data_IF_589124485217
#
_entry.id   IF_589124485217
#
_cell.length_a   1.000
_cell.length_b   1.000
_cell.length_c   1.000
_cell.angle_alpha   90.00
_cell.angle_beta   90.00
_cell.angle_gamma   90.00
#
_symmetry.space_group_name_H-M   'P 1'
#
loop_
_entity.id
_entity.type
_entity.pdbx_description
1 polymer ?
#
# COMPACT_ATOMS: atom_id res chain seq x y z
N UNK A 1 2.31 30.91 -58.43
CA UNK A 1 3.53 30.32 -56.98
C UNK A 1 2.88 31.40 -56.39
N UNK A 2 2.52 30.33 -55.42
CA UNK A 2 2.28 31.55 -53.75
C UNK A 2 3.39 31.66 -52.93
N UNK A 3 4.07 32.52 -53.08
CA UNK A 3 4.66 32.98 -52.33
C UNK A 3 4.12 33.21 -50.73
N UNK A 4 3.91 31.82 -49.84
CA UNK A 4 3.02 31.58 -48.74
C UNK A 4 3.92 32.23 -47.92
N UNK A 5 3.43 33.37 -46.50
CA UNK A 5 4.27 34.29 -45.59
C UNK A 5 4.38 33.09 -44.05
N UNK A 6 6.08 33.35 -44.78
CA UNK A 6 6.51 32.38 -43.67
C UNK A 6 7.28 33.18 -42.24
N UNK A 7 6.95 35.04 -42.09
CA UNK A 7 7.27 35.56 -40.86
C UNK A 7 6.38 35.37 -39.99
N UNK A 8 5.29 35.20 -39.99
CA UNK A 8 4.69 34.86 -38.46
C UNK A 8 5.36 33.73 -38.15
N UNK A 9 5.26 32.36 -38.73
CA UNK A 9 5.75 30.82 -38.24
C UNK A 9 7.19 31.57 -37.62
N UNK A 10 8.47 32.41 -38.14
CA UNK A 10 9.48 32.44 -37.64
C UNK A 10 9.31 33.68 -36.39
N UNK A 11 8.42 34.69 -36.49
CA UNK A 11 7.85 35.27 -35.26
C UNK A 11 7.48 34.66 -33.80
N UNK A 12 6.92 33.61 -34.23
CA UNK A 12 5.48 32.63 -33.27
C UNK A 12 7.15 31.63 -32.96
N UNK A 13 8.06 31.27 -33.79
CA UNK A 13 9.23 30.15 -33.05
C UNK A 13 10.06 31.10 -32.52
N UNK A 14 10.94 32.37 -32.85
CA UNK A 14 11.22 33.71 -31.62
C UNK A 14 10.55 33.37 -30.32
N UNK A 15 9.47 33.69 -30.30
CA UNK A 15 8.57 34.43 -29.60
C UNK A 15 8.27 32.66 -28.46
N UNK A 16 8.40 31.95 -29.01
CA UNK A 16 8.45 30.71 -28.38
C UNK A 16 10.09 30.49 -27.35
N UNK A 17 10.84 30.88 -28.08
CA UNK A 17 12.50 30.44 -28.03
C UNK A 17 12.63 31.50 -26.60
N UNK A 18 12.14 32.57 -26.66
CA UNK A 18 12.38 33.81 -25.46
C UNK A 18 11.68 33.07 -24.27
N UNK A 19 10.26 32.73 -24.60
CA UNK A 19 9.24 32.60 -23.55
C UNK A 19 10.28 31.00 -23.06
N UNK A 20 10.84 30.15 -23.24
CA UNK A 20 11.21 29.10 -23.25
C UNK A 20 12.69 29.44 -22.44
N UNK A 21 13.67 30.20 -23.02
CA UNK A 21 14.79 30.91 -22.12
C UNK A 21 14.74 32.08 -20.75
N UNK A 22 13.52 32.70 -20.81
CA UNK A 22 13.34 33.72 -20.01
C UNK A 22 12.22 32.94 -18.83
N UNK A 23 11.76 31.49 -19.42
CA UNK A 23 10.74 30.81 -18.12
C UNK A 23 12.17 29.98 -17.41
N UNK A 24 13.47 30.25 -17.61
CA UNK A 24 14.78 29.81 -16.90
C UNK A 24 14.88 30.52 -15.46
N UNK A 25 13.69 29.97 -14.79
CA UNK A 25 14.09 30.21 -12.66
C UNK A 25 14.63 28.98 -12.48
N UNK A 26 15.36 28.96 -12.72
CA UNK A 26 15.93 27.31 -12.49
C UNK A 26 15.70 27.03 -11.40
N UNK A 27 15.46 27.78 -10.09
CA UNK A 27 15.15 26.82 -9.20
C UNK A 27 13.35 26.36 -8.63
N UNK A 28 13.20 27.31 -9.58
CA UNK A 28 11.17 27.08 -9.11
C UNK A 28 10.70 25.53 -9.95
N UNK A 29 11.04 25.38 -11.23
CA UNK A 29 10.45 23.47 -11.84
C UNK A 29 11.60 22.50 -10.93
N UNK A 30 12.67 22.75 -10.56
CA UNK A 30 13.40 21.82 -9.50
C UNK A 30 12.34 21.64 -8.26
N UNK A 31 11.88 22.66 -7.62
CA UNK A 31 11.39 21.92 -6.51
C UNK A 31 10.03 21.50 -7.02
N UNK A 32 9.32 21.59 -8.23
CA UNK A 32 7.78 20.85 -8.70
C UNK A 32 8.18 19.53 -9.18
N UNK A 33 9.17 18.98 -8.94
CA UNK A 33 9.18 17.62 -9.67
C UNK A 33 9.39 16.62 -8.92
N UNK A 34 9.59 16.79 -7.49
CA UNK A 34 9.98 15.60 -6.43
C UNK A 34 9.87 17.08 -4.92
N UNK A 35 8.99 17.25 -4.38
CA UNK A 35 8.86 17.52 -3.14
C UNK A 35 9.64 16.74 -2.63
N UNK A 36 10.90 17.87 -2.20
CA UNK A 36 11.80 17.64 -1.62
C UNK A 36 12.00 17.15 -0.37
N UNK A 37 11.06 17.84 0.46
CA UNK A 37 10.54 17.31 2.12
C UNK A 37 9.71 16.07 2.02
N UNK A 38 9.59 15.49 0.83
CA UNK A 38 8.72 13.77 0.90
C UNK A 38 9.64 13.11 0.41
N UNK A 39 11.44 13.32 0.21
CA UNK A 39 12.60 12.14 -0.15
C UNK A 39 12.94 12.03 1.03
N UNK A 40 12.87 12.18 2.69
CA UNK A 40 13.68 12.00 3.52
C UNK A 40 12.74 11.08 5.01
N UNK A 41 11.32 11.09 4.40
CA UNK A 41 10.72 9.89 5.64
C UNK A 41 9.18 9.41 5.39
N UNK A 42 8.86 8.78 5.90
CA UNK A 42 7.45 8.27 6.58
C UNK A 42 6.13 9.74 6.19
N UNK A 43 5.18 9.27 5.77
CA UNK A 43 4.07 10.04 5.92
C UNK A 43 3.80 10.72 7.10
N UNK A 44 3.83 9.74 8.17
CA UNK A 44 3.87 10.05 9.81
C UNK A 44 5.21 10.07 10.37
N UNK A 45 5.30 10.86 11.58
CA UNK A 45 6.19 10.91 12.15
C UNK A 45 6.72 9.44 13.00
N UNK A 46 7.93 8.67 12.31
CA UNK A 46 7.99 7.36 12.70
C UNK A 46 8.99 6.84 12.59
N UNK A 47 10.51 6.70 12.90
CA UNK A 47 11.59 6.39 12.29
C UNK A 47 11.79 4.75 12.15
N UNK A 48 12.68 4.30 11.14
CA UNK A 48 12.55 3.06 11.73
C UNK A 48 12.42 1.69 12.76
N UNK A 49 11.82 1.59 12.90
CA UNK A 49 11.81 0.26 14.61
C UNK A 49 12.87 -0.55 14.35
N UNK A 50 13.19 -0.11 15.64
CA UNK A 50 14.15 -1.01 16.28
C UNK A 50 14.22 -2.07 16.68
N UNK A 51 14.43 -3.08 16.04
CA UNK A 51 14.71 -4.87 16.25
C UNK A 51 14.01 -5.38 17.26
N UNK A 52 15.19 -4.78 18.11
CA UNK A 52 15.27 -4.85 19.90
C UNK A 52 14.56 -4.26 20.58
N UNK A 53 13.88 -3.56 19.91
CA UNK A 53 12.47 -3.43 20.65
C UNK A 53 11.63 -4.05 21.29
N UNK A 54 11.09 -3.57 22.60
CA UNK A 54 10.09 -4.32 23.20
C UNK A 54 8.89 -4.23 22.35
N UNK A 55 8.23 -3.12 21.47
CA UNK A 55 7.14 -2.90 20.71
C UNK A 55 7.83 -4.09 19.25
N UNK A 56 8.96 -4.01 18.73
CA UNK A 56 9.27 -5.19 17.73
C UNK A 56 9.01 -6.27 18.52
N UNK A 57 9.61 -6.84 19.94
CA UNK A 57 9.09 -8.06 19.96
C UNK A 57 7.85 -8.37 20.39
N UNK A 58 6.81 -7.61 20.52
CA UNK A 58 5.46 -7.45 21.18
C UNK A 58 5.10 -7.77 19.33
N UNK A 59 5.26 -7.36 18.55
CA UNK A 59 4.62 -7.51 17.19
C UNK A 59 5.00 -8.76 16.58
N UNK A 60 6.43 -9.49 17.01
CA UNK A 60 6.63 -10.79 16.51
C UNK A 60 6.05 -12.24 17.16
N UNK A 61 5.57 -11.67 18.53
CA UNK A 61 5.20 -12.36 19.72
C UNK A 61 3.35 -12.78 19.08
N UNK A 62 2.68 -11.48 18.66
CA UNK A 62 1.57 -11.34 18.02
C UNK A 62 1.13 -11.80 16.57
N UNK A 63 2.33 -12.61 15.72
CA UNK A 63 2.53 -12.78 14.86
C UNK A 63 2.50 -14.34 15.18
N UNK A 64 3.17 -14.58 15.99
CA UNK A 64 3.47 -15.69 16.60
C UNK A 64 2.12 -16.84 17.06
N UNK A 65 1.39 -15.69 17.69
CA UNK A 65 0.20 -16.19 18.23
C UNK A 65 -0.71 -16.84 17.08
N UNK A 66 -0.48 -16.01 16.29
CA UNK A 66 -1.79 -15.58 14.86
C UNK A 66 -1.02 -17.02 14.30
N UNK A 67 -0.08 -17.22 14.06
CA UNK A 67 0.81 -18.35 13.37
C UNK A 67 0.28 -19.71 14.24
N UNK A 68 0.21 -19.63 15.56
CA UNK A 68 -0.21 -21.24 16.40
C UNK A 68 -2.04 -20.91 16.39
N UNK A 69 -2.83 -19.83 16.32
CA UNK A 69 -4.44 -20.10 16.18
C UNK A 69 -4.47 -20.65 14.54
N UNK A 70 -3.43 -20.04 13.39
CA UNK A 70 -4.02 -20.39 12.14
C UNK A 70 -3.42 -22.29 11.89
N UNK A 71 -2.38 -22.68 13.00
CA UNK A 71 -2.37 -24.35 12.77
C UNK A 71 -3.29 -24.89 13.32
N UNK A 72 -3.52 -24.53 14.75
CA UNK A 72 -4.44 -25.11 15.55
C UNK A 72 -5.43 -25.43 14.96
N UNK A 73 -6.72 -24.09 14.97
CA UNK A 73 -7.53 -24.11 14.30
C UNK A 73 -8.36 -24.74 13.54
N UNK A 74 -7.69 -24.89 12.12
CA UNK A 74 -8.11 -26.00 11.47
C UNK A 74 -7.78 -27.03 11.33
N UNK A 75 -6.77 -27.57 12.13
CA UNK A 75 -6.18 -28.99 12.22
C UNK A 75 -7.74 -29.47 13.14
N UNK A 76 -8.14 -29.00 14.14
CA UNK A 76 -9.51 -29.30 14.24
C UNK A 76 -10.27 -29.79 13.88
N UNK A 77 -10.93 -29.11 12.55
CA UNK A 77 -11.41 -29.81 11.85
C UNK A 77 -12.35 -31.97 12.05
N UNK A 78 -10.83 -32.04 11.31
CA UNK A 78 -10.91 -33.38 11.42
C UNK A 78 -11.34 -34.34 12.91
N UNK A 79 -10.77 -33.56 14.07
CA UNK A 79 -10.90 -34.88 15.41
C UNK A 79 -12.36 -34.42 15.66
N UNK A 80 -12.80 -33.05 15.79
CA UNK A 80 -14.02 -32.97 15.78
C UNK A 80 -15.01 -32.88 15.34
N UNK A 81 -15.22 -32.93 14.15
CA UNK A 81 -16.53 -33.29 13.33
C UNK A 81 -16.38 -34.53 12.39
N UNK A 82 -15.23 -34.99 12.04
CA UNK A 82 -15.07 -35.79 11.52
C UNK A 82 -15.25 -37.45 12.51
N UNK A 83 -14.44 -37.50 13.46
CA UNK A 83 -14.29 -38.55 14.42
C UNK A 83 -15.65 -38.07 15.59
N UNK A 84 -15.51 -36.89 16.10
CA UNK A 84 -16.18 -37.16 17.56
C UNK A 84 -17.89 -36.75 16.87
N UNK A 85 -18.31 -35.86 16.43
CA UNK A 85 -19.33 -35.70 15.30
C UNK A 85 -19.90 -36.63 14.46
N UNK A 86 -19.18 -37.74 13.93
CA UNK A 86 -19.51 -38.30 12.57
C UNK A 86 -20.09 -37.88 11.41
N UNK A 87 -19.98 -36.29 11.27
CA UNK A 87 -20.20 -35.45 10.15
C UNK A 87 -19.21 -36.11 8.57
N UNK A 88 -20.12 -36.11 7.90
CA UNK A 88 -18.88 -36.32 6.24
C UNK A 88 -18.74 -35.09 5.99
N UNK A 89 -17.81 -34.75 5.05
CA UNK A 89 -17.26 -34.04 4.24
C UNK A 89 -17.35 -32.85 4.07
N UNK A 90 -18.85 -32.91 3.29
CA UNK A 90 -19.83 -32.41 2.59
C UNK A 90 -19.89 -31.29 3.87
N UNK A 91 -20.67 -31.83 4.83
CA UNK A 91 -21.33 -31.37 5.58
C UNK A 91 -20.51 -30.01 6.82
N UNK A 92 -19.00 -29.98 6.75
CA UNK A 92 -17.77 -29.88 7.51
C UNK A 92 -17.57 -28.22 6.43
N UNK A 93 -17.46 -28.81 4.96
CA UNK A 93 -17.06 -27.75 4.00
C UNK A 93 -17.27 -26.08 4.67
N UNK A 94 -18.35 -25.31 5.35
CA UNK A 94 -18.65 -24.24 6.02
C UNK A 94 -17.43 -23.76 7.00
N UNK A 95 -16.78 -24.79 7.49
CA UNK A 95 -15.96 -24.75 8.43
C UNK A 95 -14.65 -23.97 7.91
N UNK A 96 -14.35 -24.79 6.87
CA UNK A 96 -12.91 -23.18 6.60
C UNK A 96 -13.15 -21.77 5.84
N UNK A 97 -14.80 -21.81 5.68
CA UNK A 97 -15.06 -20.11 4.89
C UNK A 97 -15.25 -19.61 6.58
N UNK A 98 -15.80 -20.34 7.79
CA UNK A 98 -16.06 -19.32 8.74
C UNK A 98 -14.51 -18.78 9.73
N UNK A 99 -13.60 -20.07 9.34
CA UNK A 99 -12.33 -19.52 9.88
C UNK A 99 -11.81 -18.36 9.01
N UNK A 100 -12.08 -18.27 7.56
CA UNK A 100 -11.06 -17.07 6.89
C UNK A 100 -11.78 -15.91 6.90
N UNK A 101 -13.29 -16.25 6.97
CA UNK A 101 -14.19 -14.87 7.11
C UNK A 101 -13.57 -13.52 8.37
N UNK A 102 -12.88 -13.99 8.70
CA UNK A 102 -12.14 -12.64 9.89
C UNK A 102 -11.69 -12.10 8.97
N UNK A 103 -10.47 -12.30 8.13
CA UNK A 103 -9.60 -11.92 7.15
C UNK A 103 -10.31 -10.54 6.27
N UNK A 104 -11.65 -10.86 5.73
CA UNK A 104 -12.70 -9.53 5.22
C UNK A 104 -12.69 -8.67 6.04
N UNK A 105 -12.84 -8.51 7.47
CA UNK A 105 -13.06 -7.93 8.89
C UNK A 105 -11.73 -6.99 8.75
N UNK A 106 -10.29 -7.59 8.54
CA UNK A 106 -9.06 -6.69 8.25
C UNK A 106 -8.92 -5.39 8.07
N UNK A 107 -9.53 -4.84 6.82
CA UNK A 107 -9.74 -3.23 6.44
C UNK A 107 -10.59 -2.79 7.49
N UNK A 108 -11.75 -3.27 7.65
CA UNK A 108 -12.83 -2.42 8.33
C UNK A 108 -11.74 -1.98 10.31
N UNK A 109 -11.46 -3.21 10.51
CA UNK A 109 -10.66 -2.85 11.64
C UNK A 109 -9.36 -1.56 11.90
N UNK A 110 -8.58 -2.49 10.68
CA UNK A 110 -7.66 -1.11 10.08
C UNK A 110 -7.80 0.02 10.14
N UNK A 111 -9.34 0.68 9.81
CA UNK A 111 -9.89 2.08 9.40
C UNK A 111 -10.17 2.43 10.85
N UNK A 112 -10.63 1.38 11.84
CA UNK A 112 -11.07 2.10 13.32
C UNK A 112 -10.04 2.01 14.38
N UNK A 113 -8.81 1.53 13.98
CA UNK A 113 -7.66 1.39 14.72
C UNK A 113 -6.48 2.50 14.11
N UNK A 114 -6.44 3.05 13.00
CA UNK A 114 -6.33 4.15 12.09
C UNK A 114 -6.32 5.66 13.02
N UNK A 115 -6.77 5.63 14.09
CA UNK A 115 -7.01 6.76 14.40
C UNK A 115 -6.70 6.95 16.17
#
# INVERSE_FOLDING_TARGET
MASHDNKATDLEERVSYIHSNTAKDVDGYAEAKSPKDLEEGALVEGGALNLFSREAFALFMQYGAIGIIFGMIPSLNYPIFNIYLNLEGYQTSSYRVLIVIGWSFKAIFGLLSDC
#
